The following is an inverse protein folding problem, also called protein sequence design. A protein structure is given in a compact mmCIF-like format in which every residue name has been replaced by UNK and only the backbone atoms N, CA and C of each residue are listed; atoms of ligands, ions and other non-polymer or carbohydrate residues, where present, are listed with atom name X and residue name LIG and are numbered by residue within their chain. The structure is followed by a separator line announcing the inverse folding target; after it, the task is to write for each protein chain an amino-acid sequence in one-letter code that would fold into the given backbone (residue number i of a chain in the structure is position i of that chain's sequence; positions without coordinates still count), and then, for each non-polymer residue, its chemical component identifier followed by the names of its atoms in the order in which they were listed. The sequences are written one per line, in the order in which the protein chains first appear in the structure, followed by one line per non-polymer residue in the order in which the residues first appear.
data_IF_193246595091
#
_entry.id   IF_193246595091
#
_cell.length_a   1.000
_cell.length_b   1.000
_cell.length_c   1.000
_cell.angle_alpha   90.00
_cell.angle_beta   90.00
_cell.angle_gamma   90.00
#
_symmetry.space_group_name_H-M   'P 1'
#
loop_
_entity.id
_entity.type
_entity.pdbx_description
1 polymer ?
#
# COMPACT_ATOMS: atom_id res chain seq x y z
N UNK A 1 -28.35 15.08 -8.98
CA UNK A 1 -27.12 14.73 -8.98
C UNK A 1 -25.93 15.90 -8.12
N UNK A 2 -25.26 15.75 -6.82
CA UNK A 2 -24.06 16.44 -6.82
C UNK A 2 -23.09 15.76 -6.67
N UNK A 3 -21.86 16.39 -6.76
CA UNK A 3 -20.54 15.89 -6.69
C UNK A 3 -19.74 16.37 -5.44
N UNK A 4 -19.41 15.30 -4.84
CA UNK A 4 -18.29 15.53 -3.40
C UNK A 4 -17.54 15.71 -3.89
N UNK A 5 -16.18 16.08 -2.65
CA UNK A 5 -14.34 16.08 -3.05
C UNK A 5 -14.22 15.90 -1.96
N UNK A 6 -13.74 15.14 -1.37
CA UNK A 6 -12.69 14.92 -0.11
C UNK A 6 -11.11 15.54 -0.51
N UNK A 7 -10.89 16.68 -0.35
CA UNK A 7 -9.11 16.70 -0.60
C UNK A 7 -8.49 17.44 -0.20
N UNK A 8 -7.36 17.35 1.36
CA UNK A 8 -6.99 15.74 0.68
C UNK A 8 -7.66 14.94 2.08
N UNK A 9 -7.46 13.34 1.77
CA UNK A 9 -8.28 12.94 2.67
C UNK A 9 -6.99 12.80 4.26
N UNK A 10 -7.13 12.66 5.51
CA UNK A 10 -6.47 12.89 6.30
C UNK A 10 -6.11 11.67 6.89
N UNK A 11 -5.05 11.29 7.88
CA UNK A 11 -4.85 10.52 8.68
C UNK A 11 -4.09 9.45 8.13
N UNK A 12 -3.21 9.71 6.88
CA UNK A 12 -2.66 9.13 5.91
C UNK A 12 -1.16 9.81 5.65
N UNK A 13 -0.89 8.83 5.31
CA UNK A 13 0.90 9.47 4.55
C UNK A 13 0.61 9.49 3.10
N UNK A 14 0.89 10.96 2.82
CA UNK A 14 0.95 11.08 1.66
C UNK A 14 -0.51 11.90 1.43
N UNK A 15 -0.72 12.17 -0.17
CA UNK A 15 -1.85 12.98 -0.67
C UNK A 15 -2.81 12.36 -1.38
N UNK A 16 -4.03 11.74 -0.95
CA UNK A 16 -5.19 11.08 -1.36
C UNK A 16 -6.57 12.38 -1.75
N UNK A 17 -6.97 12.26 -2.98
CA UNK A 17 -8.04 12.78 -3.07
C UNK A 17 -9.45 11.63 -2.98
N UNK A 18 -10.93 11.77 -2.85
CA UNK A 18 -11.52 11.06 -3.52
C UNK A 18 -12.56 11.97 -3.95
N UNK A 19 -12.81 11.70 -4.95
CA UNK A 19 -14.77 12.04 -5.48
C UNK A 19 -15.40 11.20 -5.63
N UNK A 20 -16.50 11.88 -5.82
CA UNK A 20 -18.01 10.64 -5.96
C UNK A 20 -19.42 11.41 -6.21
N UNK A 21 -20.34 11.28 -7.19
CA UNK A 21 -21.48 11.77 -7.44
C UNK A 21 -22.42 10.64 -6.53
N UNK A 22 -22.98 11.95 -6.32
CA UNK A 22 -24.33 11.69 -5.36
C UNK A 22 -25.37 11.79 -6.19
N UNK A 23 -26.87 10.80 -6.51
CA UNK A 23 -27.87 11.22 -6.71
C UNK A 23 -28.71 10.67 -5.76
N UNK A 24 -29.71 11.17 -5.43
CA UNK A 24 -31.04 10.97 -4.26
C UNK A 24 -30.16 10.04 -2.99
N UNK A 25 -29.50 10.59 -2.61
CA UNK A 25 -28.34 10.15 -1.18
C UNK A 25 -27.61 8.73 -1.49
N UNK A 26 -27.64 8.31 -3.09
CA UNK A 26 -26.65 7.16 -3.48
C UNK A 26 -25.47 7.32 -3.78
N UNK A 27 -24.27 7.07 -3.48
CA UNK A 27 -23.00 7.12 -4.44
C UNK A 27 -23.48 6.19 -5.92
N UNK A 28 -23.35 7.02 -7.03
CA UNK A 28 -23.10 6.26 -8.16
C UNK A 28 -22.20 6.41 -8.59
N UNK A 29 -20.98 7.45 -8.71
CA UNK A 29 -19.72 6.74 -9.09
C UNK A 29 -18.88 7.31 -8.27
N UNK A 30 -17.54 6.78 -8.20
CA UNK A 30 -16.38 7.29 -7.32
C UNK A 30 -15.02 7.17 -8.24
N UNK A 31 -14.47 8.27 -7.48
CA UNK A 31 -12.84 8.11 -8.23
C UNK A 31 -11.54 8.73 -7.16
N UNK A 32 -10.52 7.95 -7.19
CA UNK A 32 -9.64 8.26 -6.15
C UNK A 32 -8.57 8.51 -6.75
N UNK A 33 -7.68 9.59 -6.80
CA UNK A 33 -6.58 10.01 -6.76
C UNK A 33 -5.18 10.37 -5.92
N UNK A 34 -4.03 9.40 -5.93
CA UNK A 34 -3.29 9.81 -5.75
C UNK A 34 -2.15 11.11 -5.79
N UNK A 35 -2.17 12.20 -5.36
CA UNK A 35 -0.93 13.58 -5.60
C UNK A 35 0.50 12.71 -5.34
N UNK A 36 0.64 12.05 -4.88
CA UNK A 36 2.27 11.28 -4.35
C UNK A 36 2.35 10.44 -5.79
N UNK A 37 1.55 10.22 -6.65
CA UNK A 37 1.83 9.05 -7.61
C UNK A 37 3.16 8.86 -8.24
N UNK A 38 3.92 8.12 -8.58
CA UNK A 38 5.48 7.56 -9.10
C UNK A 38 5.47 6.55 -9.67
N UNK A 39 4.48 6.05 -10.16
CA UNK A 39 4.34 4.99 -11.13
C UNK A 39 5.52 3.32 -10.38
N UNK A 40 5.19 3.10 -9.23
CA UNK A 40 5.76 1.85 -8.59
C UNK A 40 5.78 1.02 -8.96
N UNK A 41 4.31 1.14 -9.80
CA UNK A 41 3.74 -0.29 -10.44
C UNK A 41 4.52 -0.84 -11.45
N UNK A 42 4.82 0.39 -12.25
CA UNK A 42 5.81 -0.07 -13.85
C UNK A 42 7.21 0.17 -13.67
N UNK A 43 7.81 0.50 -11.95
CA UNK A 43 9.25 0.27 -11.56
C UNK A 43 9.06 -1.25 -11.33
N UNK A 44 8.30 -1.89 -10.71
CA UNK A 44 8.10 -3.25 -11.06
C UNK A 44 8.31 -3.89 -11.61
N UNK A 45 7.45 -3.86 -12.81
CA UNK A 45 7.11 -4.15 -13.93
C UNK A 45 8.11 -4.89 -14.05
N UNK A 46 7.92 -6.29 -14.44
CA UNK A 46 9.33 -7.23 -15.51
C UNK A 46 10.46 -7.81 -14.35
N UNK A 47 10.27 -7.61 -13.12
CA UNK A 47 11.01 -7.72 -12.01
C UNK A 47 10.53 -9.12 -11.51
N UNK A 48 11.80 -9.78 -10.62
CA UNK A 48 11.94 -10.86 -9.89
C UNK A 48 10.97 -10.80 -8.87
N UNK A 49 9.76 -11.24 -8.24
CA UNK A 49 9.19 -11.53 -6.90
C UNK A 49 10.13 -10.74 -5.77
N UNK A 50 11.46 -11.03 -5.55
CA UNK A 50 12.16 -10.23 -4.58
C UNK A 50 12.67 -9.10 -4.51
N UNK A 51 13.41 -8.61 -6.03
CA UNK A 51 13.65 -7.51 -6.32
C UNK A 51 12.32 -6.51 -6.04
N UNK A 52 11.33 -7.13 -6.49
CA UNK A 52 10.05 -6.09 -6.43
C UNK A 52 9.94 -5.79 -4.90
N UNK A 53 9.84 -7.10 -4.00
CA UNK A 53 9.75 -6.97 -2.40
C UNK A 53 10.59 -6.02 -2.02
N UNK A 54 11.88 -5.93 -2.50
CA UNK A 54 12.89 -5.18 -2.04
C UNK A 54 12.33 -3.42 -2.87
N UNK A 55 12.10 -3.24 -3.79
CA UNK A 55 12.03 -1.69 -4.55
C UNK A 55 10.70 -1.14 -3.49
N UNK A 56 9.82 -2.12 -3.47
CA UNK A 56 8.34 -1.19 -3.02
C UNK A 56 8.67 -0.37 -1.43
N UNK A 57 9.20 -1.28 -0.62
CA UNK A 57 9.53 -0.26 0.53
C UNK A 57 10.18 1.44 -0.15
N UNK A 58 10.44 1.46 -0.81
CA UNK A 58 10.96 3.02 -1.04
C UNK A 58 9.68 3.61 -1.91
N UNK A 59 8.10 2.93 -1.88
CA UNK A 59 6.70 4.23 -1.69
C UNK A 59 6.82 4.82 -0.64
N UNK A 60 6.79 4.25 0.56
CA UNK A 60 6.75 5.52 1.81
C UNK A 60 8.16 5.48 2.70
N UNK A 61 8.61 6.72 2.69
CA UNK A 61 10.06 6.58 3.79
C UNK A 61 9.34 6.26 5.44
N UNK A 62 8.39 6.18 4.96
CA UNK A 62 7.78 6.55 7.14
C UNK A 62 6.94 4.90 7.18
N UNK A 63 6.94 4.15 6.66
CA UNK A 63 6.33 2.84 6.34
C UNK A 63 6.95 1.88 5.30
N UNK A 64 7.85 1.88 5.03
CA UNK A 64 8.72 0.85 4.29
C UNK A 64 8.58 -0.12 4.64
N UNK A 65 8.60 -0.95 5.93
CA UNK A 65 8.51 -2.11 6.42
C UNK A 65 7.20 -2.44 6.01
N UNK A 66 5.96 -2.08 5.90
CA UNK A 66 4.59 -2.62 5.42
C UNK A 66 5.06 -2.99 4.14
N UNK A 67 5.53 -1.83 3.37
CA UNK A 67 5.15 -2.19 2.10
C UNK A 67 6.11 -3.68 1.40
N UNK A 68 7.27 -3.24 1.99
CA UNK A 68 8.39 -4.75 2.16
C UNK A 68 7.42 -6.07 2.72
N UNK A 69 6.74 -6.20 3.28
CA UNK A 69 6.10 -6.90 4.41
C UNK A 69 4.92 -7.95 3.37
N UNK A 70 4.15 -6.77 3.31
CA UNK A 70 3.08 -7.05 2.49
C UNK A 70 3.51 -7.92 0.64
N UNK A 71 4.44 -6.94 0.29
CA UNK A 71 5.03 -7.04 -0.81
C UNK A 71 5.92 -9.24 -0.55
N UNK A 72 6.49 -9.27 0.45
CA UNK A 72 7.33 -10.55 0.66
C UNK A 72 6.00 -11.58 0.72
N UNK A 73 4.85 -11.17 1.72
CA UNK A 73 3.78 -12.30 1.79
C UNK A 73 3.42 -12.42 -0.08
N UNK A 74 3.08 -11.39 -0.67
CA UNK A 74 2.74 -11.63 -2.02
C UNK A 74 3.33 -12.44 -2.73
N UNK A 75 4.80 -12.55 -2.79
CA UNK A 75 5.90 -12.88 -3.47
C UNK A 75 6.06 -14.93 -3.09
N UNK A 76 5.47 -14.96 -1.74
CA UNK A 76 5.56 -16.47 -1.21
C UNK A 76 4.39 -17.11 -1.49
N UNK A 77 3.31 -16.99 -1.45
CA UNK A 77 2.14 -17.03 -2.08
C UNK A 77 2.06 -17.26 -3.82
N UNK A 78 3.08 -16.50 -4.28
CA UNK A 78 2.63 -17.03 -5.60
C UNK A 78 4.18 -17.89 -5.78
N UNK A 79 4.73 -18.05 -5.48
CA UNK A 79 6.16 -18.93 -5.38
C UNK A 79 5.57 -20.33 -4.54
N UNK A 80 4.39 -20.61 -4.08
CA UNK A 80 4.00 -21.44 -3.13
C UNK A 80 4.87 -21.93 -2.01
N UNK A 81 5.72 -20.73 -1.24
CA UNK A 81 6.27 -20.99 0.01
C UNK A 81 5.96 -20.98 1.09
N UNK A 82 6.54 -21.42 2.00
CA UNK A 82 5.89 -21.62 3.27
C UNK A 82 7.49 -21.16 3.92
N UNK A 83 7.31 -20.36 5.15
CA UNK A 83 7.95 -19.35 5.94
C UNK A 83 8.24 -20.67 6.97
N UNK A 84 9.53 -20.23 7.75
CA UNK A 84 9.58 -20.99 9.12
C UNK A 84 8.94 -19.89 9.96
N UNK A 85 8.82 -20.78 11.37
CA UNK A 85 7.37 -20.04 12.40
C UNK A 85 8.43 -18.94 13.05
N UNK A 86 9.87 -18.72 13.15
CA UNK A 86 11.07 -18.16 13.65
C UNK A 86 11.15 -16.65 13.02
N UNK A 87 10.68 -17.13 11.33
CA UNK A 87 11.00 -15.79 10.11
C UNK A 87 9.44 -14.78 10.54
N UNK A 88 8.56 -16.03 10.63
CA UNK A 88 7.27 -15.11 10.93
C UNK A 88 7.25 -14.10 12.02
N UNK A 89 7.67 -14.61 13.29
CA UNK A 89 7.72 -14.07 14.53
C UNK A 89 8.67 -12.55 14.26
N UNK A 90 9.58 -13.05 13.71
CA UNK A 90 10.65 -11.86 13.32
C UNK A 90 10.04 -11.16 12.61
N UNK A 91 9.72 -11.24 11.25
CA UNK A 91 8.47 -10.30 10.99
C UNK A 91 7.89 -9.33 11.48
N UNK A 92 6.94 -10.00 11.90
CA UNK A 92 5.58 -9.35 13.12
C UNK A 92 6.69 -8.79 14.00
N UNK A 93 8.51 -8.96 14.79
CA UNK A 93 8.53 -7.75 15.94
C UNK A 93 8.99 -6.69 15.12
N UNK A 94 9.93 -6.55 13.73
CA UNK A 94 9.97 -5.12 12.64
C UNK A 94 8.79 -4.73 12.56
N UNK A 95 7.43 -5.41 12.11
CA UNK A 95 6.31 -4.83 11.60
C UNK A 95 5.58 -4.14 13.03
N UNK A 96 5.56 -4.82 13.85
CA UNK A 96 5.65 -3.96 15.43
C UNK A 96 5.98 -3.09 16.15
N UNK A 97 7.70 -3.07 15.51
CA UNK A 97 8.27 -1.49 16.06
C UNK A 97 7.94 -0.49 14.83
N UNK A 98 8.04 -0.78 13.83
CA UNK A 98 7.13 0.42 13.01
C UNK A 98 6.19 0.90 13.46
N UNK A 99 5.06 0.06 13.99
CA UNK A 99 3.62 0.76 14.44
C UNK A 99 3.96 0.73 15.37
N UNK A 100 4.42 1.27 16.44
CA UNK A 100 5.05 1.79 17.71
C UNK A 100 5.67 2.97 17.10
N UNK A 101 6.54 2.96 16.16
CA UNK A 101 7.44 4.42 15.73
C UNK A 101 6.39 5.25 14.59
N UNK A 102 5.47 4.58 13.84
CA UNK A 102 4.75 5.19 13.02
C UNK A 102 3.32 5.57 13.86
#
# INVERSE_FOLDING_TARGET
MTRSVIDPITRIEGHLRAEMEVTDGVVTDAWISGGCFRGMELVVRDRTPEDAAYIVQRICGVCPVSHMHAASIAAEQALGITIPNNARIIRNLVEGAQFLHS
#
